data_IF_388887647254
#
_entry.id   IF_388887647254
#
_cell.length_a   1.000
_cell.length_b   1.000
_cell.length_c   1.000
_cell.angle_alpha   90.00
_cell.angle_beta   90.00
_cell.angle_gamma   90.00
#
_symmetry.space_group_name_H-M   'P 1'
#
loop_
_entity.id
_entity.type
_entity.pdbx_description
1 polymer ?
#
# COMPACT_ATOMS: atom_id res chain seq x y z
N UNK A 1 23.23 4.92 6.94
CA UNK A 1 22.17 5.77 5.66
C UNK A 1 20.94 5.58 4.93
N UNK A 2 20.48 4.64 5.41
CA UNK A 2 18.79 3.85 4.95
C UNK A 2 18.50 4.58 6.60
N UNK A 3 19.18 4.84 7.01
CA UNK A 3 18.47 5.27 8.56
C UNK A 3 17.51 6.36 7.94
N UNK A 4 18.28 7.63 7.33
CA UNK A 4 17.56 8.61 7.58
C UNK A 4 16.34 8.73 6.18
N UNK A 5 16.11 7.69 5.76
CA UNK A 5 14.60 7.23 5.10
C UNK A 5 13.46 6.65 6.49
N UNK A 6 13.73 6.37 7.61
CA UNK A 6 13.10 5.93 8.14
C UNK A 6 13.01 6.97 9.61
N UNK A 7 13.84 8.15 9.39
CA UNK A 7 13.86 9.44 10.56
C UNK A 7 12.72 10.08 10.20
N UNK A 8 11.77 10.16 8.89
CA UNK A 8 11.02 11.11 8.70
C UNK A 8 9.90 10.23 9.26
N UNK A 9 9.19 10.32 10.47
CA UNK A 9 8.12 10.48 11.10
C UNK A 9 6.87 11.36 10.75
N UNK A 10 7.25 12.22 10.21
CA UNK A 10 6.05 13.42 10.19
C UNK A 10 5.89 13.76 8.34
N UNK A 11 6.47 13.55 7.54
CA UNK A 11 5.69 13.74 6.31
C UNK A 11 4.90 12.66 5.20
N UNK A 12 4.47 11.62 6.13
CA UNK A 12 4.02 10.28 5.22
C UNK A 12 2.88 9.64 5.93
N UNK A 13 2.85 9.69 7.73
CA UNK A 13 1.61 9.42 8.35
C UNK A 13 1.78 8.03 8.87
N UNK A 14 2.61 7.04 8.18
CA UNK A 14 2.59 5.53 8.37
C UNK A 14 3.74 5.05 9.58
N UNK A 15 2.72 4.28 10.41
CA UNK A 15 4.12 4.09 11.60
C UNK A 15 4.06 2.15 11.28
N UNK A 16 5.29 2.09 11.74
CA UNK A 16 5.63 0.80 11.53
C UNK A 16 4.73 -0.74 11.99
N UNK A 17 3.75 -0.10 12.83
CA UNK A 17 2.96 -1.05 13.45
C UNK A 17 1.49 -1.23 12.62
N UNK A 18 1.49 -0.01 11.65
CA UNK A 18 0.24 0.10 10.17
C UNK A 18 0.42 -1.45 9.34
N UNK A 19 2.01 -1.04 9.13
CA UNK A 19 2.60 -1.63 7.75
C UNK A 19 2.68 -2.88 8.20
N UNK A 20 3.41 -2.93 10.00
CA UNK A 20 3.22 -4.90 10.28
C UNK A 20 1.47 -5.43 10.54
N UNK A 21 0.94 -4.76 10.92
CA UNK A 21 -0.70 -5.43 10.74
C UNK A 21 -0.85 -5.32 9.62
N UNK A 22 -0.89 -4.61 8.48
CA UNK A 22 -1.28 -4.96 7.07
C UNK A 22 -0.82 -6.05 6.47
N UNK A 23 0.63 -6.16 6.65
CA UNK A 23 0.99 -7.81 6.18
C UNK A 23 0.83 -8.69 6.85
N UNK A 24 0.35 -8.36 8.47
CA UNK A 24 0.01 -10.15 8.87
C UNK A 24 -1.38 -10.34 8.08
N UNK A 25 -1.99 -9.43 8.15
CA UNK A 25 -3.70 -9.62 7.18
C UNK A 25 -3.12 -10.23 6.04
N UNK A 26 -2.60 -9.53 4.77
CA UNK A 26 -1.75 -10.30 3.88
C UNK A 26 -1.46 -11.59 3.64
N UNK A 27 -0.96 -12.29 5.01
CA UNK A 27 0.10 -13.12 4.83
C UNK A 27 -0.95 -14.44 5.02
N UNK A 28 -1.71 -14.19 5.76
CA UNK A 28 -2.39 -14.99 6.41
C UNK A 28 -4.21 -14.70 6.45
N UNK A 29 -4.55 -14.73 5.42
CA UNK A 29 -5.83 -14.50 5.41
C UNK A 29 -6.49 -16.06 6.13
N UNK A 30 -7.73 -15.46 6.80
CA UNK A 30 -8.28 -16.65 7.01
C UNK A 30 -9.01 -17.83 6.27
N UNK A 31 -8.80 -19.02 6.19
CA UNK A 31 -9.20 -19.97 5.12
C UNK A 31 -10.33 -19.46 4.21
N UNK A 32 -11.19 -19.04 4.84
CA UNK A 32 -13.08 -18.47 4.21
C UNK A 32 -13.15 -17.47 4.29
N UNK A 33 -11.99 -16.26 5.12
CA UNK A 33 -12.38 -14.67 5.49
C UNK A 33 -11.72 -13.75 4.21
N UNK A 34 -11.82 -13.11 3.39
CA UNK A 34 -11.56 -12.02 2.76
C UNK A 34 -10.80 -11.24 3.61
N UNK A 35 -9.36 -10.36 3.21
CA UNK A 35 -9.01 -9.48 3.84
C UNK A 35 -9.92 -8.53 3.99
N UNK A 36 -10.16 -7.68 5.07
CA UNK A 36 -10.93 -6.18 5.02
C UNK A 36 -10.01 -5.23 4.91
N UNK A 37 -9.79 -4.54 4.39
CA UNK A 37 -9.06 -3.62 3.62
C UNK A 37 -9.54 -2.22 3.91
N UNK A 38 -9.10 -1.20 4.38
CA UNK A 38 -9.44 0.08 4.67
C UNK A 38 -8.50 1.39 3.71
N UNK A 39 -9.47 2.51 3.98
CA UNK A 39 -8.91 3.65 3.17
C UNK A 39 -7.23 3.54 3.20
N UNK A 40 -6.90 3.83 4.48
CA UNK A 40 -5.40 4.09 4.60
C UNK A 40 -4.89 2.75 4.33
N UNK A 41 -5.30 1.50 4.53
CA UNK A 41 -4.37 0.10 3.62
C UNK A 41 -4.12 0.34 2.42
N UNK A 42 -5.34 0.75 1.85
CA UNK A 42 -5.14 1.31 -0.03
C UNK A 42 -4.05 2.28 0.46
N UNK A 43 -4.11 3.65 0.79
CA UNK A 43 -3.29 4.87 0.56
C UNK A 43 -1.63 3.92 0.99
N UNK A 44 -1.34 3.02 1.87
CA UNK A 44 -0.03 2.55 1.86
C UNK A 44 0.41 1.67 1.04
N UNK A 45 -0.69 0.54 0.64
CA UNK A 45 -0.09 -0.05 -0.78
C UNK A 45 0.25 0.81 -2.18
N UNK A 46 -0.98 1.92 -2.57
CA UNK A 46 -0.19 2.78 -3.86
C UNK A 46 0.94 3.33 -2.93
N UNK A 47 1.25 3.92 -2.37
CA UNK A 47 2.56 4.23 -1.78
C UNK A 47 3.67 3.49 -1.99
N UNK A 48 3.44 2.06 -1.35
CA UNK A 48 4.39 1.53 -1.70
C UNK A 48 4.63 0.56 -2.60
N UNK A 49 3.50 0.86 -3.40
CA UNK A 49 4.25 0.32 -4.74
C UNK A 49 4.62 1.46 -5.77
N UNK A 50 4.47 2.80 -5.53
CA UNK A 50 4.76 3.36 -6.04
C UNK A 50 6.88 3.25 -6.24
N UNK A 51 6.55 3.36 -5.04
CA UNK A 51 8.01 3.02 -4.59
C UNK A 51 8.91 1.42 -5.71
N UNK A 52 8.18 0.73 -5.11
CA UNK A 52 8.46 -0.71 -5.95
C UNK A 52 8.13 -0.79 -7.56
N UNK A 53 7.60 0.00 -7.78
CA UNK A 53 7.31 -0.01 -9.49
C UNK A 53 8.96 1.05 -9.68
N UNK A 54 9.04 1.89 -8.89
CA UNK A 54 10.58 2.61 -9.49
C UNK A 54 11.81 1.66 -9.91
N UNK A 55 11.44 1.24 -8.59
CA UNK A 55 12.81 0.12 -8.36
C UNK A 55 12.60 -1.19 -9.24
N UNK A 56 11.85 -1.58 -9.27
CA UNK A 56 11.25 -3.01 -10.30
C UNK A 56 11.35 -2.41 -11.30
N UNK A 57 11.67 -1.55 -12.43
CA UNK A 57 11.73 -1.37 -13.84
C UNK A 57 12.41 -2.17 -14.69
N UNK A 58 13.45 -2.46 -14.35
CA UNK A 58 14.30 -3.57 -14.93
C UNK A 58 14.66 -4.58 -14.38
N UNK A 59 13.45 -5.06 -13.36
CA UNK A 59 13.30 -6.80 -13.58
C UNK A 59 12.04 -7.47 -14.13
N UNK A 60 12.12 -8.54 -13.86
CA UNK A 60 11.07 -9.61 -14.83
C UNK A 60 10.20 -9.38 -14.71
N UNK A 61 9.67 -8.92 -12.91
CA UNK A 61 8.35 -8.84 -12.43
C UNK A 61 7.77 -7.51 -12.05
N UNK A 62 8.19 -6.55 -13.01
CA UNK A 62 7.60 -5.63 -12.95
C UNK A 62 6.34 -5.48 -13.50
N UNK A 63 6.07 -6.26 -14.38
CA UNK A 63 4.80 -6.56 -15.10
C UNK A 63 4.05 -6.89 -13.92
N UNK A 64 4.35 -7.68 -12.46
CA UNK A 64 2.81 -7.94 -11.88
C UNK A 64 2.87 -7.05 -10.51
N UNK A 65 4.40 -5.78 -10.76
CA UNK A 65 4.00 -4.61 -9.48
C UNK A 65 3.42 -3.90 -10.12
N UNK A 66 3.34 -3.40 -11.45
CA UNK A 66 1.97 -3.05 -12.19
C UNK A 66 0.51 -3.19 -11.97
N UNK A 67 0.38 -4.64 -12.25
CA UNK A 67 -0.63 -5.70 -12.29
C UNK A 67 -0.94 -5.37 -10.83
N UNK A 68 -0.55 -5.25 -9.83
CA UNK A 68 -1.03 -4.82 -8.53
C UNK A 68 -1.14 -3.22 -8.49
N UNK A 69 -0.68 -2.47 -8.64
CA UNK A 69 -0.43 -1.08 -8.62
C UNK A 69 -2.35 -0.60 -9.29
N UNK A 70 -2.01 -1.42 -10.25
CA UNK A 70 -4.06 -1.19 -11.14
C UNK A 70 -4.62 -1.95 -10.74
N UNK A 71 -4.77 -3.16 -9.61
CA UNK A 71 -5.39 -3.08 -9.18
C UNK A 71 -5.96 -2.48 -7.59
N UNK A 72 -5.03 -2.05 -6.63
CA UNK A 72 -5.19 -0.98 -5.96
C UNK A 72 -6.31 -0.26 -6.67
N UNK A 73 -5.57 0.62 -7.55
CA UNK A 73 -6.22 2.05 -8.19
C UNK A 73 -7.87 1.56 -8.91
N UNK A 74 -7.53 0.60 -8.89
CA UNK A 74 -9.09 0.26 -10.43
C UNK A 74 -10.08 -0.25 -9.41
N UNK A 75 -9.96 -1.21 -8.23
CA UNK A 75 -10.68 -2.36 -7.27
C UNK A 75 -10.83 -1.71 -6.26
N UNK A 76 -9.73 -1.65 -5.53
CA UNK A 76 -9.98 -0.91 -4.46
C UNK A 76 -10.22 0.27 -3.98
N UNK A 77 -9.46 1.10 -4.55
CA UNK A 77 -9.67 2.71 -4.12
C UNK A 77 -10.88 3.56 -4.68
N UNK A 78 -12.20 2.92 -5.71
CA UNK A 78 -13.32 3.20 -6.12
C UNK A 78 -14.51 3.07 -5.00
N UNK A 79 -13.55 2.58 -3.88
CA UNK A 79 -14.75 2.15 -2.96
C UNK A 79 -14.84 3.23 -1.81
N UNK A 80 -14.03 4.22 -1.99
CA UNK A 80 -14.55 5.70 -1.53
C UNK A 80 -14.41 7.02 -2.55
N UNK A 81 -14.90 8.49 -2.01
CA UNK A 81 -15.30 9.40 -2.52
C UNK A 81 -13.55 10.08 -2.63
N UNK A 82 -13.37 10.64 -3.27
CA UNK A 82 -12.75 11.77 -3.44
C UNK A 82 -12.26 12.72 -2.42
N UNK A 83 -13.42 12.86 -1.66
CA UNK A 83 -13.69 13.68 -0.13
C UNK A 83 -12.93 13.07 0.71
N UNK A 84 -13.09 11.43 0.94
CA UNK A 84 -13.03 10.59 1.82
C UNK A 84 -11.69 10.49 1.31
N UNK A 85 -10.76 10.06 0.35
CA UNK A 85 -9.68 10.01 -0.08
C UNK A 85 -8.11 11.53 0.12
N UNK A 86 -9.13 12.29 -0.33
CA UNK A 86 -8.53 13.94 0.36
C UNK A 86 -8.02 14.08 1.64
N UNK A 87 -9.48 13.72 2.44
CA UNK A 87 -8.92 13.81 4.43
C UNK A 87 -7.89 13.26 4.44
N UNK A 88 -7.27 12.20 4.01
CA UNK A 88 -6.01 11.12 5.01
C UNK A 88 -5.07 11.33 3.95
N UNK A 89 -4.93 12.33 3.11
CA UNK A 89 -3.05 12.58 2.09
C UNK A 89 -3.68 14.19 2.72
#
# INVERSE_FOLDING_TARGET
MLDQLFEGEGAYGWSSEKILDLESRLIAPGEDEGVMLGIDDAALLLQGMAFTEVMSQEFPWIDTVRWVTDFVTEELRKHWSEEEWRSIN
#
